data_IF_548061694888
#
_entry.id   IF_548061694888
#
_cell.length_a   1.000
_cell.length_b   1.000
_cell.length_c   1.000
_cell.angle_alpha   90.00
_cell.angle_beta   90.00
_cell.angle_gamma   90.00
#
_symmetry.space_group_name_H-M   'P 1'
#
loop_
_entity.id
_entity.type
_entity.pdbx_description
1 polymer ?
#
# COMPACT_ATOMS: atom_id res chain seq x y z
N UNK A 1 -45.99 -11.91 63.19
CA UNK A 1 -44.19 -10.82 62.98
C UNK A 1 -43.69 -11.63 63.13
N UNK A 2 -42.72 -12.92 61.43
CA UNK A 2 -41.48 -13.26 61.96
C UNK A 2 -41.18 -14.08 60.51
N UNK A 3 -39.85 -13.53 60.11
CA UNK A 3 -38.90 -14.18 59.98
C UNK A 3 -37.86 -13.35 59.47
N UNK A 4 -36.61 -13.50 59.82
CA UNK A 4 -35.24 -13.15 59.26
C UNK A 4 -34.27 -14.30 58.95
N UNK A 5 -33.86 -13.97 57.83
CA UNK A 5 -32.75 -14.90 57.30
C UNK A 5 -31.27 -14.41 56.97
N UNK A 6 -30.46 -14.24 57.92
CA UNK A 6 -29.08 -15.05 58.18
C UNK A 6 -28.61 -15.55 57.04
N UNK A 7 -27.72 -14.85 56.48
CA UNK A 7 -26.30 -15.57 56.59
C UNK A 7 -26.39 -16.90 55.54
N UNK A 8 -25.23 -16.23 54.59
CA UNK A 8 -24.09 -17.65 54.25
C UNK A 8 -23.22 -17.07 52.92
N UNK A 9 -21.52 -16.55 53.54
CA UNK A 9 -20.75 -15.97 52.22
C UNK A 9 -20.47 -17.95 51.99
N UNK A 10 -20.58 -17.63 50.59
CA UNK A 10 -19.54 -19.22 50.05
C UNK A 10 -18.73 -18.45 48.91
N UNK A 11 -17.23 -18.30 49.30
CA UNK A 11 -16.07 -18.44 48.83
C UNK A 11 -16.22 -18.49 46.95
N UNK A 12 -15.62 -17.77 46.33
CA UNK A 12 -15.16 -18.11 45.01
C UNK A 12 -13.51 -17.90 45.44
N UNK A 13 -13.00 -19.43 45.17
CA UNK A 13 -11.42 -19.26 45.31
C UNK A 13 -11.21 -20.92 44.20
N UNK A 14 -10.77 -21.47 43.52
CA UNK A 14 -9.88 -21.29 42.44
C UNK A 14 -9.63 -22.65 42.11
N UNK A 15 -9.12 -22.31 40.07
CA UNK A 15 -8.55 -22.92 39.59
C UNK A 15 -8.35 -24.52 39.39
N UNK A 16 -8.67 -25.11 38.49
CA UNK A 16 -7.89 -25.52 36.92
C UNK A 16 -8.16 -25.67 35.89
N UNK A 17 -7.89 -25.59 34.95
CA UNK A 17 -8.15 -25.41 33.32
C UNK A 17 -8.14 -26.75 32.73
N UNK A 18 -9.46 -26.86 32.06
CA UNK A 18 -9.87 -27.57 31.01
C UNK A 18 -9.12 -27.22 29.49
N UNK A 19 -8.23 -27.77 29.76
CA UNK A 19 -7.45 -27.48 28.00
C UNK A 19 -8.28 -27.91 27.15
N UNK A 20 -9.48 -27.32 26.55
CA UNK A 20 -10.51 -27.66 25.16
C UNK A 20 -8.91 -27.50 24.32
N UNK A 21 -8.19 -28.42 23.62
CA UNK A 21 -7.34 -28.91 22.57
C UNK A 21 -8.74 -28.45 21.83
N UNK A 22 -9.15 -27.46 21.13
CA UNK A 22 -9.90 -26.77 20.05
C UNK A 22 -8.93 -26.70 19.13
N UNK A 23 -8.39 -27.83 18.20
CA UNK A 23 -7.81 -27.61 17.41
C UNK A 23 -8.76 -27.50 15.89
N UNK A 24 -8.80 -26.19 16.26
CA UNK A 24 -9.15 -25.45 15.37
C UNK A 24 -8.29 -25.06 13.94
N UNK A 25 -8.56 -26.84 13.17
CA UNK A 25 -8.05 -26.63 11.66
C UNK A 25 -8.84 -25.24 11.25
N UNK A 26 -8.00 -24.05 11.37
CA UNK A 26 -8.44 -23.03 10.35
C UNK A 26 -8.90 -23.87 8.99
N UNK A 27 -9.96 -23.70 8.65
CA UNK A 27 -9.98 -23.86 7.28
C UNK A 27 -9.18 -22.99 6.40
N UNK A 28 -8.20 -23.18 5.62
CA UNK A 28 -7.43 -22.29 5.08
C UNK A 28 -8.68 -21.97 3.83
N UNK A 29 -9.42 -20.72 4.07
CA UNK A 29 -10.30 -20.11 3.31
C UNK A 29 -8.94 -20.00 2.11
N UNK A 30 -9.19 -21.28 0.96
CA UNK A 30 -9.09 -21.46 -0.24
C UNK A 30 -9.09 -20.41 -1.17
N UNK A 31 -9.15 -19.27 -1.12
CA UNK A 31 -9.37 -17.99 -1.87
C UNK A 31 -8.54 -16.75 -2.55
N UNK A 32 -9.02 -16.78 -3.53
CA UNK A 32 -7.98 -15.39 -4.36
C UNK A 32 -8.64 -14.30 -4.00
N UNK A 33 -8.24 -13.63 -3.93
CA UNK A 33 -8.51 -11.85 -3.27
C UNK A 33 -7.79 -11.32 -4.31
N UNK A 34 -8.54 -10.23 -4.38
CA UNK A 34 -8.03 -8.81 -5.37
C UNK A 34 -7.81 -8.07 -4.21
N UNK A 35 -6.95 -6.75 -4.28
CA UNK A 35 -6.95 -5.59 -3.53
C UNK A 35 -6.16 -4.63 -4.10
N UNK A 36 -6.98 -3.29 -4.07
CA UNK A 36 -6.28 -1.90 -4.98
C UNK A 36 -5.49 -1.75 -3.72
N UNK A 37 -4.04 -1.46 -3.61
CA UNK A 37 -3.11 -1.26 -2.81
C UNK A 37 -2.41 0.11 -3.93
N UNK A 38 -3.19 1.02 -4.57
CA UNK A 38 -2.55 2.43 -5.34
C UNK A 38 -2.98 3.64 -4.54
N UNK A 39 -2.66 4.43 -4.82
CA UNK A 39 -2.35 5.91 -3.89
C UNK A 39 -4.05 6.33 -4.90
N UNK A 40 -5.23 5.67 -4.24
CA UNK A 40 -6.21 5.86 -4.45
C UNK A 40 -6.53 7.38 -3.87
N UNK A 41 -7.29 8.31 -4.44
CA UNK A 41 -7.02 9.81 -3.91
C UNK A 41 -8.71 10.40 -4.30
N UNK A 42 -9.06 11.18 -3.47
CA UNK A 42 -10.25 12.17 -4.82
C UNK A 42 -9.41 12.95 -5.64
N UNK A 43 -9.59 13.20 -7.11
CA UNK A 43 -9.18 14.36 -7.96
C UNK A 43 -9.30 15.73 -7.13
N UNK A 44 -8.45 16.70 -7.31
CA UNK A 44 -8.46 18.07 -6.71
C UNK A 44 -9.98 18.60 -7.46
N UNK A 45 -10.75 18.66 -8.37
CA UNK A 45 -11.87 18.50 -8.85
C UNK A 45 -13.12 18.34 -8.90
N UNK A 46 -12.61 16.85 -7.87
CA UNK A 46 -13.58 15.99 -7.91
C UNK A 46 -13.50 14.84 -6.61
N UNK A 47 -13.34 15.59 -5.41
CA UNK A 47 -13.51 14.95 -4.53
C UNK A 47 -14.25 13.55 -4.45
N UNK A 48 -13.66 12.80 -3.56
CA UNK A 48 -14.60 11.14 -3.22
C UNK A 48 -13.72 10.16 -3.59
N UNK A 49 -13.79 8.99 -2.99
CA UNK A 49 -12.95 7.35 -3.25
C UNK A 49 -14.20 7.20 -3.79
N UNK A 50 -13.72 5.51 -4.20
CA UNK A 50 -12.47 5.68 -5.17
C UNK A 50 -12.20 6.14 -6.50
N UNK A 51 -11.29 6.85 -6.76
CA UNK A 51 -10.73 7.28 -7.91
C UNK A 51 -9.25 7.56 -8.14
N UNK A 52 -9.30 7.39 -9.35
CA UNK A 52 -7.53 7.16 -9.91
C UNK A 52 -7.42 8.05 -10.94
N UNK A 53 -6.30 8.84 -10.93
CA UNK A 53 -5.97 10.08 -12.18
C UNK A 53 -5.25 9.14 -13.44
N UNK A 54 -5.73 9.45 -13.90
CA UNK A 54 -5.20 8.98 -15.27
C UNK A 54 -4.02 9.18 -15.51
N UNK A 55 -2.59 8.90 -16.24
CA UNK A 55 -1.83 9.01 -16.23
C UNK A 55 -0.99 7.97 -14.93
N UNK A 56 -1.67 7.87 -13.99
CA UNK A 56 -1.36 6.81 -12.75
C UNK A 56 -0.79 5.79 -12.59
N UNK A 57 0.33 5.13 -11.78
CA UNK A 57 0.14 3.74 -11.38
C UNK A 57 -0.68 3.29 -10.56
N UNK A 58 -1.25 1.96 -10.78
CA UNK A 58 -2.37 1.40 -10.00
C UNK A 58 -0.92 0.01 -9.43
N UNK A 59 -1.45 0.10 -8.16
CA UNK A 59 -0.81 -1.30 -7.76
C UNK A 59 -2.23 -2.39 -6.93
N UNK A 60 -2.03 -3.31 -8.11
CA UNK A 60 -3.04 -4.59 -7.80
C UNK A 60 -2.45 -5.84 -6.91
N UNK A 61 -2.53 -5.95 -5.51
CA UNK A 61 -2.18 -7.32 -4.82
C UNK A 61 -3.56 -8.26 -4.98
N UNK A 62 -2.60 -9.34 -5.46
CA UNK A 62 -3.52 -10.63 -5.25
C UNK A 62 -3.05 -12.00 -4.69
N UNK A 63 -3.83 -12.18 -3.72
CA UNK A 63 -3.65 -12.82 -2.59
C UNK A 63 -4.28 -14.29 -2.93
N UNK A 64 -3.30 -15.03 -2.87
CA UNK A 64 -3.82 -16.61 -3.10
C UNK A 64 -3.01 -17.91 -2.44
N UNK A 65 -4.63 -17.94 -1.40
CA UNK A 65 -4.53 -19.21 -0.44
C UNK A 65 -3.30 -20.33 -0.98
N UNK A 66 -3.88 -20.72 -2.23
CA UNK A 66 -3.53 -21.98 -2.55
C UNK A 66 -2.25 -21.74 -3.61
N UNK A 67 -1.53 -20.36 -3.89
CA UNK A 67 -0.41 -20.20 -4.57
C UNK A 67 1.10 -20.45 -3.22
N UNK A 68 1.87 -21.67 -3.51
CA UNK A 68 2.72 -21.67 -2.41
C UNK A 68 4.37 -21.24 -3.09
N UNK A 69 3.99 -20.68 -4.02
CA UNK A 69 5.20 -20.06 -5.16
C UNK A 69 5.81 -18.71 -4.33
N UNK A 70 6.44 -19.07 -3.67
CA UNK A 70 8.19 -17.65 -3.63
C UNK A 70 8.50 -17.11 -5.22
N UNK A 71 8.03 -16.44 -5.94
CA UNK A 71 8.65 -15.70 -7.31
C UNK A 71 9.53 -14.44 -6.69
N UNK A 72 11.00 -14.95 -7.27
CA UNK A 72 11.96 -13.23 -7.11
C UNK A 72 11.06 -12.29 -8.13
N UNK A 73 11.42 -11.30 -7.90
CA UNK A 73 11.04 -9.54 -8.79
C UNK A 73 11.38 -10.44 -10.01
N UNK A 74 10.00 -10.03 -10.86
CA UNK A 74 10.00 -10.51 -12.13
C UNK A 74 9.46 -9.54 -13.15
N UNK A 75 9.76 -9.41 -14.55
CA UNK A 75 9.14 -8.54 -15.03
C UNK A 75 7.94 -9.65 -15.96
N UNK A 76 8.06 -10.80 -15.78
CA UNK A 76 6.83 -11.44 -16.56
C UNK A 76 5.42 -11.88 -15.47
N UNK A 77 4.94 -12.06 -16.36
CA UNK A 77 3.74 -12.24 -16.07
C UNK A 77 3.87 -13.81 -15.12
N UNK A 78 3.11 -14.08 -13.92
CA UNK A 78 3.34 -15.32 -12.98
C UNK A 78 2.10 -16.34 -13.67
N UNK A 79 3.01 -17.47 -13.43
CA UNK A 79 2.35 -18.99 -14.37
C UNK A 79 0.85 -19.04 -13.67
N UNK A 80 -0.40 -19.25 -14.51
CA UNK A 80 -1.67 -19.42 -13.96
C UNK A 80 -2.28 -18.25 -13.29
N UNK A 81 -1.80 -16.84 -13.57
CA UNK A 81 -2.42 -16.12 -13.10
C UNK A 81 -2.75 -15.24 -14.18
N UNK A 82 -4.14 -14.61 -14.21
CA UNK A 82 -4.91 -13.65 -15.08
C UNK A 82 -5.40 -12.71 -14.33
N UNK A 83 -5.14 -11.65 -14.91
CA UNK A 83 -5.91 -10.47 -14.59
C UNK A 83 -6.78 -10.12 -15.90
N UNK A 84 -8.36 -9.94 -15.08
CA UNK A 84 -8.90 -9.16 -15.72
C UNK A 84 -9.43 -7.75 -15.36
N UNK A 85 -9.76 -6.94 -16.49
CA UNK A 85 -10.87 -5.64 -16.99
C UNK A 85 -11.84 -5.64 -17.58
N UNK A 86 -12.97 -4.84 -16.53
CA UNK A 86 -13.89 -4.62 -17.53
C UNK A 86 -13.92 -3.17 -17.37
N UNK A 87 -14.29 -2.36 -18.16
CA UNK A 87 -14.50 -0.66 -18.61
C UNK A 87 -16.43 -0.80 -18.93
N UNK A 88 -16.90 0.50 -18.03
CA UNK A 88 -17.87 0.85 -17.80
C UNK A 88 -19.08 -0.07 -17.20
N UNK A 89 -18.85 -0.90 -16.66
CA UNK A 89 -19.73 -2.11 -15.85
C UNK A 89 -19.86 -1.79 -14.65
N UNK A 90 -21.74 -1.76 -14.46
CA UNK A 90 -22.21 -1.27 -13.10
C UNK A 90 -21.99 -2.85 -12.64
N UNK A 91 -22.41 -2.09 -11.32
CA UNK A 91 -22.32 -3.13 -9.96
C UNK A 91 -23.18 -3.94 -10.11
N UNK A 92 -24.56 -3.82 -10.41
CA UNK A 92 -25.78 -4.73 -10.53
C UNK A 92 -25.37 -5.96 -11.94
N UNK A 93 -24.33 -5.68 -13.13
CA UNK A 93 -23.91 -7.10 -13.76
C UNK A 93 -22.57 -8.02 -13.18
N UNK A 94 -23.08 -8.97 -14.54
CA UNK A 94 -22.16 -9.52 -14.45
C UNK A 94 -20.90 -9.28 -14.74
N UNK A 95 -19.43 -9.91 -14.12
CA UNK A 95 -18.37 -9.50 -14.72
C UNK A 95 -18.28 -9.87 -16.53
N UNK A 96 -17.87 -8.88 -17.22
CA UNK A 96 -17.47 -9.18 -18.71
C UNK A 96 -16.30 -8.70 -18.60
N UNK A 97 -15.49 -9.63 -19.08
CA UNK A 97 -14.05 -8.51 -19.46
C UNK A 97 -14.03 -8.03 -21.00
N UNK A 98 -13.73 -7.10 -20.49
CA UNK A 98 -12.99 -5.56 -21.98
C UNK A 98 -11.62 -6.75 -23.22
N UNK A 99 -11.58 -7.23 -23.79
CA UNK A 99 -10.79 -7.60 -24.30
C UNK A 99 -9.16 -6.93 -24.61
N UNK A 100 -8.29 -6.85 -24.52
CA UNK A 100 -7.32 -5.94 -24.78
C UNK A 100 -7.31 -5.00 -23.91
N UNK A 101 -7.81 -4.52 -22.43
CA UNK A 101 -7.30 -3.47 -21.60
C UNK A 101 -6.70 -3.63 -21.29
N UNK A 102 -5.95 -4.77 -20.56
CA UNK A 102 -5.06 -4.83 -19.48
C UNK A 102 -3.99 -4.49 -20.16
N UNK A 103 -3.91 -4.53 -21.87
CA UNK A 103 -2.70 -4.41 -22.42
C UNK A 103 -2.68 -3.32 -23.01
N UNK A 104 -3.39 -2.13 -22.67
CA UNK A 104 -3.31 -1.10 -23.03
C UNK A 104 -3.18 -0.37 -21.53
N UNK A 105 -3.06 -0.63 -20.23
CA UNK A 105 -2.43 -0.32 -19.36
C UNK A 105 -1.19 -0.68 -19.03
N UNK A 106 -0.70 -1.08 -20.16
CA UNK A 106 1.07 -1.02 -20.31
C UNK A 106 1.12 -1.98 -18.95
N UNK A 107 0.92 -3.44 -18.53
CA UNK A 107 1.58 -4.26 -17.31
C UNK A 107 3.05 -3.66 -17.14
N UNK A 108 3.43 -3.19 -15.72
CA UNK A 108 4.73 -2.86 -15.76
C UNK A 108 5.88 -4.44 -15.30
N UNK A 109 5.17 -4.28 -14.17
CA UNK A 109 5.91 -5.60 -13.27
C UNK A 109 5.38 -6.38 -12.08
N UNK A 110 5.96 -7.53 -11.80
CA UNK A 110 5.75 -8.15 -10.73
C UNK A 110 6.18 -7.85 -9.03
N UNK A 111 5.76 -7.74 -8.08
CA UNK A 111 6.33 -7.58 -7.02
C UNK A 111 5.52 -8.83 -6.34
N UNK A 112 6.65 -9.87 -5.74
CA UNK A 112 6.16 -11.01 -4.88
C UNK A 112 7.26 -10.10 -3.77
N UNK A 113 6.25 -10.57 -2.54
CA UNK A 113 6.71 -9.82 -1.10
C UNK A 113 7.89 -10.24 -0.53
N UNK A 114 8.07 -11.45 -1.12
CA UNK A 114 9.41 -12.74 -0.76
C UNK A 114 10.85 -11.74 -0.22
N UNK A 115 10.79 -10.54 -1.77
CA UNK A 115 11.76 -10.14 -1.46
C UNK A 115 12.41 -8.68 -1.08
N UNK A 116 11.18 -8.42 -0.76
CA UNK A 116 10.75 -7.61 0.70
C UNK A 116 10.71 -7.81 1.80
N UNK A 117 11.06 -9.23 2.58
CA UNK A 117 11.49 -9.30 3.87
C UNK A 117 12.63 -9.19 4.33
N UNK A 118 13.11 -8.43 5.63
CA UNK A 118 14.20 -8.32 6.44
C UNK A 118 14.68 -9.69 6.62
N UNK A 119 14.22 -10.59 6.76
CA UNK A 119 14.56 -12.12 7.44
C UNK A 119 15.33 -12.88 6.60
N UNK A 120 16.40 -12.59 6.45
CA UNK A 120 17.37 -13.64 6.00
C UNK A 120 16.99 -15.23 5.97
N UNK A 121 16.58 -15.44 7.29
CA UNK A 121 15.73 -17.25 7.28
C UNK A 121 14.56 -17.30 6.54
N UNK A 122 13.63 -16.22 6.19
CA UNK A 122 12.61 -16.39 5.57
C UNK A 122 12.91 -16.67 4.26
N UNK A 123 14.30 -16.20 3.67
CA UNK A 123 15.27 -15.77 2.29
C UNK A 123 15.42 -17.91 1.90
N UNK A 124 15.82 -18.38 2.88
CA UNK A 124 16.75 -19.62 3.09
C UNK A 124 15.90 -20.59 3.32
N UNK A 125 14.32 -20.62 3.93
CA UNK A 125 13.66 -21.76 4.28
C UNK A 125 12.12 -21.51 3.37
N UNK A 126 11.59 -22.05 2.31
CA UNK A 126 10.52 -21.45 2.25
C UNK A 126 8.92 -22.60 2.65
N UNK A 127 9.49 -23.15 3.20
CA UNK A 127 8.62 -24.03 4.28
C UNK A 127 7.95 -23.20 5.46
N UNK A 128 8.55 -21.82 5.83
CA UNK A 128 8.23 -21.34 6.83
C UNK A 128 7.39 -19.66 6.41
N UNK A 129 6.69 -20.05 5.16
CA UNK A 129 6.45 -18.86 4.73
C UNK A 129 4.51 -19.08 4.99
N UNK A 130 4.31 -20.39 5.39
CA UNK A 130 2.85 -20.82 5.85
C UNK A 130 2.24 -20.06 6.64
N UNK A 131 3.29 -19.25 7.46
CA UNK A 131 2.68 -18.61 7.93
C UNK A 131 1.92 -16.51 8.06
N UNK A 132 2.76 -16.50 6.78
CA UNK A 132 2.51 -15.23 6.25
C UNK A 132 1.60 -15.16 5.48
N UNK A 133 0.32 -14.78 5.55
CA UNK A 133 -0.30 -14.79 4.25
C UNK A 133 0.00 -13.57 3.31
N UNK A 134 0.29 -13.02 3.47
CA UNK A 134 0.84 -11.58 3.04
C UNK A 134 2.05 -11.78 1.59
N UNK A 135 2.92 -12.91 2.43
CA UNK A 135 4.09 -13.04 1.55
C UNK A 135 3.87 -13.95 0.28
N UNK A 136 2.63 -14.34 -0.25
CA UNK A 136 2.17 -15.53 -1.31
C UNK A 136 1.67 -14.31 -2.03
N UNK A 137 1.54 -13.06 -1.94
CA UNK A 137 0.72 -12.33 -2.74
C UNK A 137 1.42 -11.59 -3.84
N UNK A 138 0.91 -11.45 -5.45
CA UNK A 138 1.50 -10.73 -6.41
C UNK A 138 1.09 -9.73 -6.78
N UNK A 139 2.06 -8.53 -6.33
CA UNK A 139 1.61 -7.09 -6.65
C UNK A 139 1.80 -6.34 -8.20
N UNK A 140 0.85 -6.40 -8.71
CA UNK A 140 0.73 -6.29 -10.34
C UNK A 140 0.50 -4.53 -10.68
N UNK A 141 1.69 -3.48 -11.04
CA UNK A 141 2.03 -2.45 -11.35
C UNK A 141 1.33 -2.15 -12.82
N UNK A 142 -0.13 -1.53 -12.74
CA UNK A 142 -0.49 -1.27 -14.20
C UNK A 142 -0.40 0.49 -14.39
N UNK A 143 0.07 1.07 -15.04
CA UNK A 143 -0.07 2.27 -15.79
C UNK A 143 -1.53 2.47 -16.68
N UNK A 144 -2.20 3.82 -15.56
CA UNK A 144 -3.16 4.05 -16.79
C UNK A 144 -2.94 5.13 -17.85
N UNK A 145 -3.23 4.48 -18.77
CA UNK A 145 -3.02 5.70 -19.81
C UNK A 145 -4.42 6.79 -20.27
N UNK A 146 -4.17 7.88 -20.64
CA UNK A 146 -5.19 9.25 -20.81
C UNK A 146 -6.34 8.51 -21.16
N UNK A 147 -6.27 7.77 -22.26
CA UNK A 147 -8.10 7.41 -23.08
C UNK A 147 -8.73 6.53 -21.99
N UNK A 148 -8.76 6.53 -20.71
CA UNK A 148 -9.30 6.14 -19.87
C UNK A 148 -9.92 7.04 -18.95
N UNK A 149 -9.55 8.08 -19.12
CA UNK A 149 -10.38 9.37 -18.38
C UNK A 149 -11.78 9.55 -18.79
N UNK A 150 -12.84 9.44 -17.72
CA UNK A 150 -13.83 9.76 -17.95
C UNK A 150 -15.13 8.42 -17.68
N UNK A 151 -13.94 6.90 -17.51
CA UNK A 151 -14.30 5.67 -17.71
C UNK A 151 -14.38 5.50 -16.52
N UNK A 152 -15.36 4.29 -15.84
CA UNK A 152 -14.63 3.19 -15.08
C UNK A 152 -14.62 1.79 -15.16
N UNK A 153 -13.32 1.44 -14.23
CA UNK A 153 -12.76 0.47 -14.25
C UNK A 153 -13.47 -0.73 -13.12
N UNK A 154 -13.09 -2.20 -13.42
CA UNK A 154 -13.59 -2.98 -12.62
C UNK A 154 -12.21 -3.89 -12.61
N UNK A 155 -11.53 -4.79 -11.64
CA UNK A 155 -10.50 -6.11 -11.80
C UNK A 155 -11.17 -7.13 -10.96
N UNK A 156 -10.83 -8.26 -11.96
CA UNK A 156 -10.94 -9.88 -11.12
C UNK A 156 -9.60 -9.97 -11.77
N UNK A 157 -9.03 -11.39 -10.26
CA UNK A 157 -8.26 -12.38 -10.92
C UNK A 157 -8.45 -13.45 -10.94
N UNK A 158 -7.55 -14.26 -11.88
CA UNK A 158 -8.28 -15.61 -11.83
C UNK A 158 -6.77 -16.86 -11.89
N UNK A 159 -6.78 -17.49 -11.08
CA UNK A 159 -5.34 -18.17 -11.12
C UNK A 159 -6.26 -19.72 -11.42
N UNK A 160 -5.17 -20.47 -12.52
CA UNK A 160 -5.42 -21.47 -13.31
C UNK A 160 -4.10 -22.17 -13.56
N UNK A 161 -3.91 -23.24 -12.67
CA UNK A 161 -2.98 -24.39 -12.49
C UNK A 161 -3.09 -25.85 -11.79
N UNK A 162 -2.41 -26.38 -13.02
CA UNK A 162 -2.97 -28.14 -12.58
C UNK A 162 -3.97 -28.33 -11.72
N UNK A 163 -4.89 -28.39 -12.00
CA UNK A 163 -6.87 -28.13 -11.85
C UNK A 163 -7.14 -27.33 -10.52
N UNK A 164 -6.26 -27.14 -10.55
CA UNK A 164 -6.69 -25.66 -9.64
C UNK A 164 -7.62 -24.47 -10.82
N UNK A 165 -8.86 -23.85 -10.52
CA UNK A 165 -9.68 -23.19 -11.27
C UNK A 165 -10.37 -21.97 -10.01
N UNK A 166 -9.40 -20.82 -9.45
CA UNK A 166 -9.75 -20.01 -8.44
C UNK A 166 -10.25 -18.63 -9.36
N UNK A 167 -11.21 -17.63 -9.06
CA UNK A 167 -11.92 -16.94 -9.10
C UNK A 167 -12.01 -16.00 -8.40
N UNK A 168 -11.83 -14.34 -8.54
CA UNK A 168 -11.85 -13.57 -7.02
C UNK A 168 -13.47 -12.94 -7.49
N UNK A 169 -13.69 -12.68 -6.10
CA UNK A 169 -14.92 -11.27 -6.47
C UNK A 169 -13.91 -10.22 -7.34
N UNK A 170 -15.05 -9.35 -8.09
CA UNK A 170 -14.50 -8.88 -9.08
C UNK A 170 -14.65 -7.27 -7.98
N UNK A 171 -13.71 -6.20 -8.40
CA UNK A 171 -13.25 -4.97 -7.39
C UNK A 171 -14.66 -3.84 -7.50
N UNK A 172 -14.58 -3.48 -6.77
CA UNK A 172 -16.34 -1.79 -7.12
C UNK A 172 -15.42 -1.26 -8.62
N UNK A 173 -16.40 -0.81 -9.00
CA UNK A 173 -16.07 0.00 -9.81
C UNK A 173 -15.43 1.30 -9.82
N UNK A 174 -14.30 1.41 -9.79
CA UNK A 174 -13.66 2.80 -9.89
C UNK A 174 -13.37 3.67 -11.11
N UNK A 175 -13.89 5.04 -10.70
CA UNK A 175 -13.83 6.06 -11.61
C UNK A 175 -12.09 6.40 -11.84
N UNK A 176 -12.18 6.50 -13.19
CA UNK A 176 -10.57 7.18 -13.86
C UNK A 176 -11.36 8.68 -13.93
N UNK A 177 -10.23 9.78 -13.56
CA UNK A 177 -10.68 10.81 -13.85
C UNK A 177 -9.78 11.58 -14.48
N UNK A 178 -9.67 12.75 -15.46
CA UNK A 178 -8.23 13.62 -16.42
C UNK A 178 -7.87 14.06 -14.77
N UNK A 179 -6.39 14.13 -15.06
CA UNK A 179 -5.86 15.40 -14.34
C UNK A 179 -6.07 16.90 -14.27
N UNK A 180 -6.65 17.42 -13.61
CA UNK A 180 -7.60 18.91 -13.85
C UNK A 180 -6.86 20.22 -13.39
N UNK A 181 -5.83 19.75 -12.14
CA UNK A 181 -4.83 20.65 -12.12
C UNK A 181 -3.15 19.96 -11.88
N UNK A 182 -2.32 20.94 -11.17
CA UNK A 182 -1.19 20.50 -10.63
C UNK A 182 -1.01 19.78 -9.71
N UNK A 183 -2.06 19.57 -8.96
CA UNK A 183 -1.69 18.57 -7.60
C UNK A 183 -2.49 17.03 -8.00
N UNK A 184 -3.00 17.21 -8.92
CA UNK A 184 -3.37 15.76 -9.93
C UNK A 184 -2.26 15.23 -10.34
N UNK A 185 -1.63 16.21 -11.26
CA UNK A 185 -0.06 15.76 -11.87
C UNK A 185 0.98 15.44 -10.94
N UNK A 186 0.88 15.89 -9.96
CA UNK A 186 1.60 16.02 -8.72
C UNK A 186 1.45 14.26 -8.12
N UNK A 187 0.58 13.86 -7.88
CA UNK A 187 -0.26 13.10 -7.68
C UNK A 187 0.03 12.03 -8.72
N UNK A 188 -0.23 11.63 -9.54
CA UNK A 188 0.30 11.14 -10.78
C UNK A 188 1.83 10.34 -10.81
N UNK A 189 2.40 11.51 -10.59
CA UNK A 189 3.87 11.45 -10.38
C UNK A 189 4.35 10.80 -8.87
N UNK A 190 3.77 11.14 -7.62
CA UNK A 190 4.06 10.25 -6.49
C UNK A 190 3.98 8.77 -6.40
N UNK A 191 2.75 8.79 -7.24
CA UNK A 191 2.62 6.65 -7.82
C UNK A 191 3.88 6.45 -8.26
N UNK A 192 4.84 7.13 -9.23
CA UNK A 192 6.10 6.77 -9.36
C UNK A 192 7.38 6.39 -8.20
N UNK A 193 7.12 7.04 -7.42
CA UNK A 193 7.51 7.31 -6.08
C UNK A 193 7.88 5.92 -5.26
N UNK A 194 6.59 5.91 -5.26
CA UNK A 194 5.71 4.67 -4.51
C UNK A 194 6.26 3.30 -5.45
N UNK A 195 6.07 3.37 -6.55
CA UNK A 195 6.63 2.21 -7.81
C UNK A 195 8.40 2.27 -6.77
N UNK A 196 9.08 3.43 -7.08
CA UNK A 196 10.47 3.11 -7.16
C UNK A 196 10.73 2.81 -5.57
N UNK A 197 9.81 3.14 -4.93
CA UNK A 197 9.78 2.60 -2.77
C UNK A 197 9.91 1.19 -2.61
N UNK A 198 8.61 0.82 -3.09
CA UNK A 198 8.28 -0.55 -3.83
C UNK A 198 9.64 -1.63 -4.03
N UNK A 199 10.03 -1.33 -4.91
CA UNK A 199 11.21 -1.81 -5.34
C UNK A 199 12.45 -1.76 -5.19
N UNK A 200 12.59 -1.17 -4.05
CA UNK A 200 14.09 -0.47 -3.53
C UNK A 200 15.34 -0.22 -4.26
N UNK A 201 14.25 0.61 -5.05
CA UNK A 201 15.38 2.08 -6.15
C UNK A 201 15.00 3.01 -5.06
N UNK A 202 15.76 3.05 -4.42
CA UNK A 202 15.65 4.34 -3.54
C UNK A 202 16.32 5.82 -4.47
N UNK A 203 17.70 5.40 -5.29
CA UNK A 203 18.20 6.29 -5.66
C UNK A 203 17.20 7.07 -7.10
N UNK A 204 16.19 5.94 -7.67
CA UNK A 204 14.87 6.49 -8.83
C UNK A 204 13.93 6.97 -8.03
N UNK A 205 13.24 6.44 -6.94
CA UNK A 205 12.46 7.31 -5.75
C UNK A 205 13.08 8.57 -5.67
N UNK A 206 14.00 9.11 -5.38
CA UNK A 206 14.58 10.28 -4.61
C UNK A 206 14.56 11.03 -6.26
N UNK A 207 15.12 10.56 -7.26
CA UNK A 207 15.65 11.48 -8.65
C UNK A 207 14.09 12.00 -9.06
N UNK A 208 13.16 11.32 -8.77
CA UNK A 208 11.50 11.90 -9.20
C UNK A 208 10.95 12.70 -8.01
N UNK A 209 11.21 12.66 -6.81
CA UNK A 209 11.24 13.27 -5.65
C UNK A 209 12.00 15.03 -5.91
N UNK A 210 13.32 14.54 -6.56
CA UNK A 210 14.27 15.92 -6.40
C UNK A 210 13.46 16.32 -8.19
N UNK A 211 12.96 15.61 -9.57
CA UNK A 211 12.11 16.19 -10.13
C UNK A 211 10.94 16.92 -9.78
N UNK A 212 10.39 16.83 -8.42
CA UNK A 212 9.01 17.21 -8.29
C UNK A 212 9.33 18.62 -7.91
N UNK A 213 10.14 18.72 -7.19
CA UNK A 213 10.86 19.60 -6.18
C UNK A 213 10.94 20.61 -7.34
N UNK A 214 11.34 20.60 -8.77
CA UNK A 214 12.25 21.08 -9.40
C UNK A 214 11.42 21.70 -10.12
N UNK A 215 9.97 21.03 -10.29
CA UNK A 215 9.18 21.75 -11.10
C UNK A 215 7.94 22.66 -10.72
N UNK A 216 8.36 22.34 -8.92
CA UNK A 216 7.56 23.34 -8.43
C UNK A 216 5.46 22.24 -7.89
N UNK A 217 6.32 20.91 -8.24
CA UNK A 217 4.91 20.14 -8.12
C UNK A 217 5.18 19.11 -6.24
N UNK A 218 4.07 19.11 -5.27
CA UNK A 218 3.68 18.62 -4.23
C UNK A 218 2.86 18.13 -4.57
N UNK A 219 2.35 17.28 -3.46
CA UNK A 219 2.15 16.28 -3.20
C UNK A 219 2.91 15.26 -1.83
N UNK A 220 1.88 15.59 -0.55
CA UNK A 220 1.82 14.77 0.61
C UNK A 220 2.84 13.66 0.53
N UNK A 221 1.63 12.44 -0.02
CA UNK A 221 2.42 11.03 -0.03
C UNK A 221 3.69 11.05 -0.85
N UNK A 222 3.71 11.89 -1.93
CA UNK A 222 5.17 11.56 -2.55
C UNK A 222 6.30 11.78 -1.84
N UNK A 223 5.93 13.52 -1.08
CA UNK A 223 7.09 13.33 0.08
C UNK A 223 7.28 12.40 1.02
N UNK A 224 5.99 11.59 1.18
CA UNK A 224 6.31 10.68 2.66
C UNK A 224 7.01 9.43 2.43
N UNK A 225 6.66 8.94 0.79
CA UNK A 225 7.51 7.71 -0.20
C UNK A 225 8.97 8.22 -0.01
N UNK A 226 9.28 9.61 -0.69
CA UNK A 226 10.55 10.02 -0.96
C UNK A 226 11.74 10.28 0.25
N UNK A 227 11.10 10.54 1.80
CA UNK A 227 11.52 10.37 2.59
C UNK A 227 12.13 9.08 3.34
N UNK A 228 11.20 8.33 3.24
CA UNK A 228 11.15 6.83 3.25
C UNK A 228 12.08 6.27 2.32
N UNK A 229 12.27 6.40 1.25
CA UNK A 229 13.37 6.18 0.27
C UNK A 229 14.79 6.99 0.69
N UNK A 230 14.96 7.91 1.16
CA UNK A 230 15.76 8.78 1.44
C UNK A 230 16.51 8.28 2.35
N UNK A 231 15.66 7.66 3.85
CA UNK A 231 16.21 7.06 4.65
C UNK A 231 16.41 5.55 4.63
N UNK A 232 15.82 4.99 4.00
CA UNK A 232 16.50 3.61 3.29
C UNK A 232 17.99 3.95 2.63
N UNK A 233 18.10 4.93 1.91
CA UNK A 233 19.18 5.00 1.09
C UNK A 233 20.54 5.67 2.33
N UNK A 234 20.01 5.95 3.63
CA UNK A 234 20.82 6.41 4.71
C UNK A 234 21.26 7.94 4.18
N UNK A 235 20.36 8.44 3.18
CA UNK A 235 20.63 9.94 2.67
C UNK A 235 19.60 10.90 3.69
N UNK A 236 20.24 10.82 4.49
CA UNK A 236 19.12 11.73 5.53
C UNK A 236 18.93 13.23 5.67
N UNK A 237 20.38 13.92 4.58
CA UNK A 237 19.65 15.24 5.07
C UNK A 237 18.48 15.05 3.69
N UNK A 238 18.60 14.40 2.50
CA UNK A 238 17.32 14.31 1.78
C UNK A 238 15.97 14.06 2.48
N UNK A 239 16.08 13.09 3.36
CA UNK A 239 14.92 12.65 4.50
C UNK A 239 14.39 13.72 4.83
N UNK A 240 15.45 13.92 6.05
CA UNK A 240 14.71 15.67 6.82
C UNK A 240 14.24 16.75 5.54
N UNK A 241 15.17 17.14 4.36
CA UNK A 241 14.39 17.82 3.16
C UNK A 241 13.01 17.86 3.03
N UNK A 242 12.72 16.10 2.23
CA UNK A 242 11.41 15.51 2.29
C UNK A 242 10.22 15.88 3.51
N UNK A 243 10.74 15.53 4.38
CA UNK A 243 9.96 15.85 6.14
C UNK A 243 9.81 17.10 5.60
N UNK A 244 10.91 18.44 5.67
CA UNK A 244 10.56 19.74 6.16
C UNK A 244 9.46 20.34 4.91
N UNK A 245 9.95 19.46 3.52
CA UNK A 245 8.77 19.84 2.54
C UNK A 245 7.67 19.54 2.71
N UNK A 246 7.06 18.52 3.10
CA UNK A 246 5.63 18.22 3.33
C UNK A 246 4.99 18.46 4.83
N UNK A 247 5.91 19.05 5.62
CA UNK A 247 5.21 19.50 6.51
C UNK A 247 5.08 21.15 6.58
N UNK A 248 6.02 21.73 5.57
CA UNK A 248 6.13 23.45 5.47
C UNK A 248 4.70 23.38 4.25
N UNK A 249 4.28 22.35 3.29
CA UNK A 249 3.38 22.30 2.03
C UNK A 249 1.84 22.13 2.78
N UNK A 250 1.91 20.71 3.53
CA UNK A 250 0.87 20.29 4.05
C UNK A 250 0.40 19.90 5.85
N UNK A 251 1.13 20.60 6.47
CA UNK A 251 1.27 20.91 7.96
C UNK A 251 0.75 19.07 8.33
N UNK A 252 1.48 18.41 7.77
CA UNK A 252 1.23 17.00 8.28
C UNK A 252 2.57 16.30 7.91
N UNK A 253 2.55 15.14 8.82
CA UNK A 253 4.30 14.28 8.61
C UNK A 253 4.16 12.82 8.24
N UNK A 254 3.06 12.51 7.59
CA UNK A 254 2.56 10.74 6.98
C UNK A 254 1.71 10.93 6.56
N UNK A 255 1.10 9.86 5.69
CA UNK A 255 0.13 10.03 4.70
C UNK A 255 -0.29 8.43 4.52
N UNK A 256 -1.72 8.35 4.79
CA UNK A 256 -1.78 6.62 4.88
C UNK A 256 -2.33 6.44 3.10
N UNK A 257 -1.96 5.38 2.79
CA UNK A 257 -2.19 4.76 1.24
C UNK A 257 -4.09 4.82 1.53
N UNK A 258 -4.82 5.14 0.42
CA UNK A 258 -6.24 4.97 0.28
C UNK A 258 -7.05 5.75 0.92
N UNK A 259 -6.74 7.19 1.71
CA UNK A 259 -7.35 8.14 2.37
C UNK A 259 -8.42 9.08 1.07
N UNK A 260 -9.29 8.87 1.61
CA UNK A 260 -10.69 9.20 1.18
C UNK A 260 -10.70 10.83 1.38
N UNK A 261 -9.62 11.39 2.14
CA UNK A 261 -9.37 12.73 2.66
C UNK A 261 -7.69 12.97 2.64
N UNK A 262 -7.37 12.95 1.39
CA UNK A 262 -5.96 13.35 1.58
C UNK A 262 -5.29 14.49 1.83
N UNK A 263 -4.72 14.79 2.64
CA UNK A 263 -3.97 16.00 2.98
C UNK A 263 -3.63 17.24 2.02
N UNK A 264 -4.78 18.50 2.02
CA UNK A 264 -4.77 19.13 0.96
C UNK A 264 -3.66 20.54 1.28
N UNK A 265 -2.97 21.18 0.23
CA UNK A 265 -2.05 22.04 0.28
C UNK A 265 -2.32 23.42 1.50
N UNK A 266 -1.46 23.31 2.51
CA UNK A 266 -1.85 24.45 3.63
C UNK A 266 -1.82 25.98 3.37
N UNK A 267 -1.83 26.28 2.31
CA UNK A 267 -1.68 27.56 1.52
C UNK A 267 -1.99 28.85 3.04
N UNK A 268 -2.47 28.38 4.30
CA UNK A 268 -3.07 29.47 5.32
C UNK A 268 -2.01 29.09 6.40
N UNK A 269 -0.76 27.90 6.20
CA UNK A 269 0.03 27.55 7.46
C UNK A 269 -0.71 27.26 8.73
N UNK A 270 -2.34 26.57 9.07
CA UNK A 270 -2.44 25.84 9.85
C UNK A 270 -2.20 25.01 10.37
N UNK A 271 -1.29 24.69 11.77
CA UNK A 271 -0.69 23.67 11.70
C UNK A 271 -1.45 23.00 13.90
N UNK A 272 -1.56 21.79 13.33
CA UNK A 272 -2.07 21.32 15.00
C UNK A 272 -0.59 20.80 15.81
N UNK A 273 -0.76 21.46 17.04
CA UNK A 273 0.13 21.36 17.76
C UNK A 273 0.80 19.69 17.63
N UNK A 274 -0.12 18.57 17.71
CA UNK A 274 0.34 17.32 17.34
C UNK A 274 0.74 17.23 15.97
N UNK A 275 0.61 17.88 15.19
CA UNK A 275 1.17 17.91 13.70
C UNK A 275 2.78 18.45 14.11
N UNK A 276 2.74 19.26 14.81
CA UNK A 276 4.21 19.89 15.04
C UNK A 276 5.20 18.87 15.96
N UNK A 277 4.28 18.77 17.11
CA UNK A 277 5.00 17.54 17.76
C UNK A 277 5.31 16.29 17.37
N UNK A 278 4.81 15.72 16.25
CA UNK A 278 5.28 14.47 15.17
C UNK A 278 6.30 15.04 14.59
N UNK A 279 6.36 16.53 14.11
CA UNK A 279 7.42 16.34 13.28
C UNK A 279 8.40 16.80 13.90
N UNK A 280 8.69 17.41 15.25
CA UNK A 280 10.11 17.91 16.05
C UNK A 280 10.44 16.52 16.29
N UNK A 281 9.45 15.16 16.57
CA UNK A 281 9.87 14.16 16.90
C UNK A 281 10.60 13.33 15.73
N UNK A 282 10.26 13.20 14.84
CA UNK A 282 9.96 12.77 12.75
C UNK A 282 11.85 13.22 12.78
N UNK A 283 12.05 14.68 12.79
CA UNK A 283 12.97 15.60 12.47
C UNK A 283 13.83 14.98 13.37
N UNK A 284 13.84 14.96 14.84
CA UNK A 284 14.71 14.76 15.70
C UNK A 284 15.69 13.43 15.62
N UNK A 285 14.55 12.26 14.79
CA UNK A 285 15.45 11.02 14.77
C UNK A 285 16.27 10.89 13.70
N UNK A 286 15.46 11.36 12.73
CA UNK A 286 16.34 11.21 11.26
C UNK A 286 18.01 12.19 11.82
N UNK A 287 17.97 13.22 12.49
CA UNK A 287 19.38 13.55 12.75
C UNK A 287 20.31 12.52 13.93
N UNK A 288 19.35 12.21 14.76
CA UNK A 288 20.17 11.33 15.47
C UNK A 288 20.72 10.45 14.90
N UNK A 289 19.65 9.45 13.70
CA UNK A 289 20.22 8.71 12.80
C UNK A 289 21.49 8.70 12.04
N UNK A 290 21.56 10.22 11.53
CA UNK A 290 22.80 10.90 10.64
C UNK A 290 23.90 10.48 11.56
N UNK A 291 23.72 11.10 12.39
CA UNK A 291 25.33 11.49 13.96
C UNK A 291 25.45 10.30 13.90
N UNK A 292 24.63 8.91 14.02
CA UNK A 292 24.68 7.90 14.46
C UNK A 292 25.63 7.00 13.12
N UNK A 293 25.96 7.27 11.73
CA UNK A 293 26.18 6.83 10.56
C UNK A 293 27.20 7.63 10.56
N UNK A 294 27.21 8.82 10.48
CA UNK A 294 28.77 9.35 10.20
C UNK A 294 29.82 9.49 11.17
N UNK A 295 29.42 8.86 12.62
CA UNK A 295 30.16 8.41 13.45
C UNK A 295 30.84 6.87 13.26
N UNK A 296 30.00 6.26 12.68
CA UNK A 296 30.42 4.64 12.32
C UNK A 296 31.10 4.77 11.12
N UNK A 297 31.17 6.23 10.34
CA UNK A 297 31.95 6.07 8.81
C UNK A 297 33.18 6.52 9.82
N UNK A 298 33.54 7.38 10.65
CA UNK A 298 34.66 7.89 11.07
C UNK A 298 35.77 6.68 11.59
N UNK A 299 35.00 5.75 12.08
CA UNK A 299 35.63 4.45 12.66
C UNK A 299 36.34 3.66 11.84
N UNK A 300 35.50 3.36 11.02
CA UNK A 300 36.21 2.56 9.23
C UNK A 300 37.44 2.94 8.22
#
# INVERSE_FOLDING_TARGET
MSKQSQLSRSFKLFVLPLLVFVSTAFAENIGLQISLHSMVWGGSCEPGFPKIIAGSHIFLRVSNGSDRSALPLISGWPDGYILETALDLSDDQPFIPTPGLIETMEPIRILSQLNLSADGDLRQNPATFWNFEDLNAKDFVLKIPASLAGHTVKFRAIYQKAELDLVSFASNAISIIAPCDRSDTARSIATQIYEAWELRNYRRAMAIADSMLAYDLSDAAGWAWAMSAANGAREYDKAISYLDRMYEDYGVTAVLLNSSHPPRLNRLGSRTREAQEEYEMGRSRLLQMKGIDENQQQQK
#
